data_IF_033171464672
#
_entry.id   IF_033171464672
#
_cell.length_a   1.000
_cell.length_b   1.000
_cell.length_c   1.000
_cell.angle_alpha   90.00
_cell.angle_beta   90.00
_cell.angle_gamma   90.00
#
_symmetry.space_group_name_H-M   'P 1'
#
loop_
_entity.id
_entity.type
_entity.pdbx_description
1 polymer ?
#
# COMPACT_ATOMS: atom_id res chain seq x y z
N UNK A 1 -16.52 21.30 -28.40
CA UNK A 1 -15.25 21.07 -27.83
C UNK A 1 -15.03 20.28 -27.14
N UNK A 2 -16.13 19.45 -25.89
CA UNK A 2 -16.67 19.27 -24.89
C UNK A 2 -16.40 17.63 -24.93
N UNK A 3 -16.61 16.82 -26.26
CA UNK A 3 -16.54 15.40 -27.03
C UNK A 3 -15.10 14.76 -27.24
N UNK A 4 -14.30 15.27 -27.15
CA UNK A 4 -12.70 15.04 -27.47
C UNK A 4 -11.67 14.70 -26.26
N UNK A 5 -12.14 15.28 -25.32
CA UNK A 5 -11.66 15.17 -23.85
C UNK A 5 -11.61 14.23 -23.43
N UNK A 6 -13.44 13.56 -23.26
CA UNK A 6 -13.72 12.60 -22.56
C UNK A 6 -13.19 11.05 -23.56
N UNK A 7 -12.63 11.12 -24.57
CA UNK A 7 -12.69 10.24 -25.51
C UNK A 7 -10.95 9.94 -25.38
N UNK A 8 -10.36 10.59 -24.86
CA UNK A 8 -8.57 10.58 -24.33
C UNK A 8 -8.79 10.24 -23.16
N UNK A 9 -9.55 10.74 -22.40
CA UNK A 9 -9.63 9.55 -21.07
C UNK A 9 -9.42 8.16 -21.02
N UNK A 10 -10.07 7.57 -21.95
CA UNK A 10 -10.07 5.84 -22.04
C UNK A 10 -8.95 5.39 -22.62
N UNK A 11 -8.43 5.91 -23.50
CA UNK A 11 -7.33 6.07 -24.41
C UNK A 11 -6.03 5.44 -23.73
N UNK A 12 -5.93 7.00 -22.59
CA UNK A 12 -4.89 6.89 -21.60
C UNK A 12 -5.00 5.53 -20.60
N UNK A 13 -6.21 5.39 -20.09
CA UNK A 13 -6.10 4.13 -19.58
C UNK A 13 -5.92 2.72 -19.66
N UNK A 14 -5.95 2.52 -21.36
CA UNK A 14 -5.77 1.41 -21.79
C UNK A 14 -4.27 1.44 -22.36
N UNK A 15 -3.61 2.75 -22.90
CA UNK A 15 -2.10 2.90 -22.81
C UNK A 15 -1.76 2.49 -21.18
N UNK A 16 -1.66 2.81 -20.18
CA UNK A 16 -1.38 2.52 -19.10
C UNK A 16 -1.28 1.10 -18.76
N UNK A 17 -2.69 0.30 -19.09
CA UNK A 17 -2.66 -0.61 -18.54
C UNK A 17 -1.96 -2.09 -19.41
N UNK A 18 -1.35 -1.32 -20.77
CA UNK A 18 -0.26 -2.04 -21.58
C UNK A 18 0.86 -1.78 -20.72
N UNK A 19 1.16 -0.75 -20.52
CA UNK A 19 2.88 -0.66 -19.63
C UNK A 19 2.67 -1.23 -18.60
N UNK A 20 2.12 -1.29 -17.40
CA UNK A 20 1.74 -2.34 -16.44
C UNK A 20 1.88 -3.43 -16.44
N UNK A 21 0.91 -4.10 -17.75
CA UNK A 21 1.24 -5.66 -18.14
C UNK A 21 2.62 -6.25 -18.42
N UNK A 22 3.36 -5.27 -19.25
CA UNK A 22 4.87 -5.27 -19.52
C UNK A 22 5.54 -5.52 -18.56
N UNK A 23 5.30 -4.62 -17.18
CA UNK A 23 6.30 -4.29 -16.03
C UNK A 23 5.82 -5.90 -15.09
N UNK A 24 4.44 -6.21 -15.24
CA UNK A 24 4.43 -6.98 -14.28
C UNK A 24 3.49 -8.36 -14.74
N UNK A 25 3.65 -9.30 -15.82
CA UNK A 25 3.24 -9.84 -17.07
C UNK A 25 3.00 -11.12 -16.05
N UNK A 26 2.83 -11.35 -14.60
CA UNK A 26 2.10 -12.43 -14.07
C UNK A 26 0.37 -11.96 -13.43
N UNK A 27 0.49 -10.61 -13.76
CA UNK A 27 -0.66 -10.17 -12.89
C UNK A 27 -1.80 -9.82 -14.12
N UNK A 28 -3.12 -9.71 -13.25
CA UNK A 28 -4.32 -9.88 -13.72
C UNK A 28 -5.27 -8.42 -13.96
N UNK A 29 -5.77 -7.65 -14.42
CA UNK A 29 -6.88 -6.59 -14.74
C UNK A 29 -8.12 -6.92 -14.52
N UNK A 30 -8.54 -5.75 -12.95
CA UNK A 30 -8.03 -4.92 -12.31
C UNK A 30 -6.84 -5.39 -11.60
N UNK A 31 -5.79 -4.17 -11.49
CA UNK A 31 -4.22 -4.58 -10.86
C UNK A 31 -5.11 -4.24 -9.50
N UNK A 32 -4.73 -5.28 -8.70
CA UNK A 32 -5.00 -4.96 -7.15
C UNK A 32 -3.61 -5.38 -6.38
N UNK A 33 -3.28 -4.07 -5.62
CA UNK A 33 -2.21 -4.35 -5.21
C UNK A 33 -2.02 -4.57 -3.15
N UNK A 34 -1.05 -5.65 -2.82
CA UNK A 34 -1.38 -5.10 -1.47
C UNK A 34 -0.71 -4.15 -0.96
N UNK A 35 -0.62 -3.43 -0.18
CA UNK A 35 0.11 -2.46 0.56
C UNK A 35 1.84 -2.99 1.24
N UNK A 36 2.91 -2.03 1.44
CA UNK A 36 3.74 -2.78 2.71
C UNK A 36 3.78 -2.38 3.51
N UNK A 37 2.63 -2.94 4.86
CA UNK A 37 2.46 -2.67 5.83
C UNK A 37 4.05 -2.91 6.40
N UNK A 38 4.52 -2.39 7.31
CA UNK A 38 5.78 -2.79 7.61
C UNK A 38 5.80 -3.46 9.24
N UNK A 39 6.34 -4.78 9.31
CA UNK A 39 6.60 -6.15 9.64
C UNK A 39 5.26 -7.03 9.48
N UNK A 40 4.45 -6.37 9.07
CA UNK A 40 3.30 -7.03 8.85
C UNK A 40 2.67 -7.89 7.08
N UNK A 41 3.31 -7.16 6.34
CA UNK A 41 3.49 -7.71 5.00
C UNK A 41 4.70 -8.44 4.78
N UNK A 42 4.55 -9.93 5.16
CA UNK A 42 5.64 -10.57 4.78
C UNK A 42 5.79 -11.48 3.55
N UNK A 43 6.59 -12.24 3.51
CA UNK A 43 6.94 -13.10 2.11
C UNK A 43 5.90 -13.73 1.50
N UNK A 44 4.97 -14.53 2.88
CA UNK A 44 3.96 -15.20 2.58
C UNK A 44 2.53 -14.70 1.97
N UNK A 45 2.00 -13.43 2.56
CA UNK A 45 1.20 -12.49 2.10
C UNK A 45 1.37 -11.76 0.66
N UNK A 46 2.76 -11.75 0.72
CA UNK A 46 3.55 -10.80 -0.99
C UNK A 46 3.51 -12.09 -1.99
N UNK A 47 3.73 -13.28 -1.62
CA UNK A 47 3.85 -14.19 -2.76
C UNK A 47 2.36 -14.61 -3.11
N UNK A 48 1.51 -15.03 -2.26
CA UNK A 48 -0.05 -15.31 -1.99
C UNK A 48 -0.59 -14.76 -3.53
N UNK A 49 -0.76 -13.00 -2.55
CA UNK A 49 -1.30 -11.95 -3.94
C UNK A 49 -0.64 -12.19 -5.18
N UNK A 50 0.93 -12.21 -5.39
CA UNK A 50 1.45 -11.93 -6.57
C UNK A 50 0.81 -13.13 -7.63
N UNK A 51 0.59 -14.49 -6.87
CA UNK A 51 -0.21 -15.89 -7.03
C UNK A 51 -0.94 -15.70 -7.79
N UNK A 52 -1.89 -14.89 -7.46
CA UNK A 52 -3.67 -14.58 -7.45
C UNK A 52 -3.60 -13.32 -8.64
N UNK A 53 -2.76 -13.47 -9.28
CA UNK A 53 -2.42 -12.50 -10.40
C UNK A 53 -2.52 -11.18 -9.63
N UNK A 54 -2.36 -10.38 -8.03
CA UNK A 54 -2.00 -9.41 -8.04
C UNK A 54 -0.64 -9.00 -7.83
N UNK A 55 -0.55 -7.77 -7.33
CA UNK A 55 1.18 -7.41 -6.63
C UNK A 55 1.18 -7.38 -5.28
N UNK A 56 2.20 -8.13 -4.37
CA UNK A 56 2.25 -8.63 -3.16
C UNK A 56 3.55 -7.59 -3.12
N UNK A 57 3.39 -6.76 -1.96
CA UNK A 57 4.44 -6.15 -1.70
C UNK A 57 4.68 -6.51 -0.51
N UNK A 58 6.32 -6.84 0.18
CA UNK A 58 6.91 -7.01 1.61
C UNK A 58 7.41 -5.36 2.05
N UNK A 59 6.79 -5.80 3.39
CA UNK A 59 6.50 -4.30 3.93
C UNK A 59 8.39 -4.04 4.60
N UNK A 60 8.45 -2.79 5.25
CA UNK A 60 9.51 -2.98 5.69
C UNK A 60 9.31 -3.37 7.03
N UNK A 61 11.09 -4.43 7.68
CA UNK A 61 11.36 -4.98 8.76
C UNK A 61 11.14 -4.48 9.51
N UNK A 62 11.63 -4.05 11.24
CA UNK A 62 11.57 -3.43 12.06
C UNK A 62 12.99 -2.94 12.12
N UNK A 63 14.03 -3.69 11.22
CA UNK A 63 15.34 -2.94 11.04
C UNK A 63 15.70 -3.12 9.29
N UNK A 64 16.16 -2.38 8.62
CA UNK A 64 16.02 -2.15 7.22
C UNK A 64 17.01 -3.87 6.73
N UNK A 65 17.94 -4.31 7.90
CA UNK A 65 18.48 -5.66 7.08
C UNK A 65 17.22 -6.76 7.17
N UNK A 66 16.24 -6.73 8.08
CA UNK A 66 15.66 -7.88 8.09
C UNK A 66 14.27 -8.11 6.76
N UNK A 67 14.27 -6.71 6.12
CA UNK A 67 13.80 -7.10 4.77
C UNK A 67 14.67 -7.87 4.04
N UNK A 68 15.76 -8.31 4.06
CA UNK A 68 16.78 -8.86 3.38
C UNK A 68 16.07 -10.49 3.37
N UNK A 69 15.91 -10.64 4.50
CA UNK A 69 15.67 -12.26 4.66
C UNK A 69 14.15 -12.33 4.19
N UNK A 70 13.12 -11.16 4.60
CA UNK A 70 11.99 -11.57 3.82
C UNK A 70 11.93 -12.17 2.03
N UNK A 71 13.11 -11.12 1.83
CA UNK A 71 13.37 -11.03 0.09
C UNK A 71 13.49 -12.41 -0.23
N UNK A 72 14.84 -13.63 0.25
CA UNK A 72 15.23 -14.17 0.21
C UNK A 72 14.04 -15.43 0.89
N UNK A 73 13.20 -15.35 1.52
CA UNK A 73 12.17 -16.52 1.83
C UNK A 73 11.25 -16.26 0.36
N UNK A 74 10.78 -15.01 0.52
CA UNK A 74 9.96 -14.56 -1.18
C UNK A 74 10.23 -15.55 -2.11
N UNK A 75 11.71 -15.34 -2.37
CA UNK A 75 13.05 -16.06 -3.20
C UNK A 75 13.02 -17.27 -3.54
N UNK A 76 13.01 -18.20 -2.47
CA UNK A 76 12.63 -19.28 -2.05
C UNK A 76 11.41 -20.51 -2.37
N UNK A 77 10.20 -19.49 -1.86
CA UNK A 77 8.97 -19.62 -2.05
C UNK A 77 8.27 -19.89 -3.48
N UNK A 78 9.60 -19.02 -4.56
CA UNK A 78 8.80 -18.72 -5.88
C UNK A 78 10.00 -19.82 -6.63
N UNK A 79 10.89 -20.31 -6.07
CA UNK A 79 11.87 -21.09 -6.61
C UNK A 79 10.99 -22.23 -6.86
N UNK A 80 10.38 -22.65 -5.64
CA UNK A 80 9.63 -24.35 -5.38
C UNK A 80 8.54 -23.96 -6.22
N UNK A 81 7.62 -22.58 -5.99
CA UNK A 81 6.39 -22.94 -6.61
C UNK A 81 6.31 -21.31 -7.63
N UNK A 82 6.77 -21.76 -8.97
CA UNK A 82 6.91 -20.55 -9.50
C UNK A 82 5.02 -19.86 -10.09
N UNK A 83 5.15 -18.88 -9.81
CA UNK A 83 3.93 -18.18 -10.36
C UNK A 83 3.68 -18.91 -12.04
N UNK A 84 2.24 -19.23 -11.97
CA UNK A 84 1.94 -19.75 -13.38
C UNK A 84 1.59 -18.08 -13.89
N UNK A 85 2.38 -17.79 -15.77
CA UNK A 85 1.82 -16.49 -16.53
C UNK A 85 0.89 -16.82 -17.25
N UNK A 86 -0.14 -15.82 -16.71
CA UNK A 86 -1.21 -15.75 -18.11
C UNK A 86 -1.24 -16.19 -19.32
N UNK A 87 -1.60 -16.88 -19.89
CA UNK A 87 -1.30 -17.79 -21.21
C UNK A 87 -1.35 -16.97 -22.87
N UNK A 88 -1.72 -15.55 -22.59
CA UNK A 88 -1.57 -14.41 -23.26
C UNK A 88 -0.03 -13.49 -23.32
N UNK A 89 0.72 -14.08 -22.63
CA UNK A 89 1.82 -13.86 -21.98
C UNK A 89 3.64 -14.26 -22.69
N UNK A 90 2.99 -15.62 -23.38
CA UNK A 90 4.54 -16.02 -23.17
C UNK A 90 5.41 -15.72 -24.85
N UNK A 91 6.11 -14.56 -24.16
CA UNK A 91 7.46 -14.62 -24.83
C UNK A 91 8.79 -14.69 -24.40
N UNK A 92 9.43 -15.69 -24.73
CA UNK A 92 10.25 -16.27 -24.19
C UNK A 92 11.62 -15.12 -23.57
N UNK A 93 10.87 -15.40 -22.28
CA UNK A 93 11.93 -14.27 -21.78
C UNK A 93 13.19 -15.52 -21.05
N UNK A 94 14.32 -14.38 -21.15
CA UNK A 94 15.68 -15.21 -20.85
C UNK A 94 15.83 -15.02 -19.36
N UNK A 95 15.78 -16.73 -18.59
CA UNK A 95 15.57 -16.63 -17.29
C UNK A 95 16.79 -16.18 -16.24
N UNK A 96 17.57 -15.78 -17.14
CA UNK A 96 19.25 -15.29 -16.45
C UNK A 96 18.73 -13.51 -15.67
N UNK A 97 17.87 -13.06 -16.19
CA UNK A 97 17.67 -11.99 -15.70
C UNK A 97 16.54 -11.62 -15.26
N UNK A 98 15.51 -12.50 -15.02
CA UNK A 98 14.25 -12.45 -13.98
C UNK A 98 14.16 -11.36 -12.87
N UNK A 99 13.24 -10.71 -12.91
CA UNK A 99 12.76 -10.01 -11.60
C UNK A 99 11.82 -10.96 -10.85
N UNK A 100 12.01 -10.82 -9.35
CA UNK A 100 11.24 -11.15 -8.42
C UNK A 100 10.10 -10.47 -8.55
N UNK A 101 9.18 -11.83 -8.63
CA UNK A 101 7.40 -11.09 -9.33
C UNK A 101 6.96 -10.56 -7.86
N UNK A 102 7.08 -10.02 -7.07
CA UNK A 102 6.79 -9.22 -5.82
C UNK A 102 7.59 -7.90 -5.78
N UNK A 103 6.58 -6.89 -4.86
CA UNK A 103 7.79 -5.36 -4.44
C UNK A 103 8.20 -5.63 -3.55
N UNK A 104 9.05 -4.27 -2.78
CA UNK A 104 9.41 -4.61 -1.35
C UNK A 104 9.34 -2.76 -1.10
N UNK A 105 8.99 -2.65 -0.22
CA UNK A 105 8.89 -1.13 0.92
C UNK A 105 9.80 -0.47 1.81
N UNK A 106 10.03 0.66 1.40
CA UNK A 106 10.92 1.59 2.00
C UNK A 106 10.40 2.83 2.87
N UNK A 107 11.11 2.66 4.16
CA UNK A 107 10.42 3.96 5.05
C UNK A 107 11.67 5.06 4.41
N UNK A 108 11.75 6.51 4.11
CA UNK A 108 12.76 6.80 3.63
C UNK A 108 13.69 7.83 4.80
N UNK A 109 12.51 8.62 6.49
CA UNK A 109 13.24 9.38 7.12
C UNK A 109 13.83 8.82 8.07
N UNK A 110 13.65 7.43 8.06
CA UNK A 110 14.65 6.05 8.81
C UNK A 110 15.37 4.72 8.50
N UNK A 111 15.23 4.73 7.01
CA UNK A 111 15.81 3.64 5.91
C UNK A 111 17.03 4.49 6.07
N UNK A 112 17.85 3.03 5.43
CA UNK A 112 19.26 3.16 4.56
C UNK A 112 19.50 3.46 3.61
N UNK A 113 19.95 4.06 2.57
CA UNK A 113 19.36 3.77 1.30
C UNK A 113 20.79 2.98 0.58
N UNK A 114 21.94 2.67 1.04
CA UNK A 114 22.66 2.05 0.73
C UNK A 114 22.33 0.40 1.08
N UNK A 115 21.39 0.24 2.11
CA UNK A 115 21.19 -0.88 2.40
C UNK A 115 19.85 -1.33 1.63
N UNK A 116 19.45 -0.75 0.95
CA UNK A 116 18.32 -0.27 0.27
C UNK A 116 18.11 -0.80 -1.04
N UNK A 117 19.35 0.00 -1.76
CA UNK A 117 20.54 -0.25 -2.95
C UNK A 117 20.94 -1.83 -3.16
N UNK A 118 21.70 -2.44 -2.04
CA UNK A 118 22.28 -3.25 -1.69
C UNK A 118 21.12 -4.86 -2.03
N UNK A 119 20.09 -4.15 -1.58
CA UNK A 119 18.72 -5.36 -1.05
C UNK A 119 18.24 -5.37 -2.53
N UNK A 120 18.11 -4.25 -3.44
CA UNK A 120 17.44 -4.39 -4.64
C UNK A 120 18.42 -5.00 -5.66
N UNK A 121 19.68 -4.48 -5.44
CA UNK A 121 20.76 -5.28 -6.50
C UNK A 121 20.59 -6.60 -6.80
N UNK A 122 20.69 -7.47 -5.35
CA UNK A 122 20.60 -8.69 -4.49
C UNK A 122 19.30 -9.46 -5.36
N UNK A 123 18.48 -8.84 -4.55
CA UNK A 123 17.17 -9.89 -5.15
C UNK A 123 15.85 -9.30 -6.12
N UNK A 124 16.24 -7.98 -6.60
CA UNK A 124 15.76 -7.73 -8.12
C UNK A 124 14.20 -7.87 -7.88
N UNK A 125 13.55 -7.12 -7.13
CA UNK A 125 12.60 -7.02 -6.88
C UNK A 125 11.85 -6.43 -8.26
N UNK A 126 10.76 -6.53 -8.31
CA UNK A 126 10.03 -6.18 -9.43
C UNK A 126 9.54 -4.12 -9.55
N UNK A 127 9.03 -4.28 -8.28
CA UNK A 127 8.97 -2.86 -7.47
C UNK A 127 9.72 -2.61 -6.31
N UNK A 128 9.68 -1.15 -6.32
CA UNK A 128 10.50 -0.68 -4.93
C UNK A 128 9.42 0.60 -4.49
N UNK A 129 9.13 0.71 -3.14
CA UNK A 129 7.88 1.35 -2.98
C UNK A 129 8.19 2.09 -1.87
N UNK A 130 8.54 3.39 -2.23
CA UNK A 130 9.13 4.79 -1.86
C UNK A 130 7.88 5.66 -0.09
N UNK A 131 7.80 5.56 0.68
CA UNK A 131 7.28 6.40 1.28
C UNK A 131 7.95 7.03 2.38
N UNK A 132 6.89 8.32 3.16
CA UNK A 132 7.51 8.64 3.81
C UNK A 132 9.24 9.85 4.10
N UNK A 133 9.05 10.61 2.94
CA UNK A 133 10.50 10.98 2.59
C UNK A 133 10.69 12.28 4.08
N UNK A 134 11.51 12.73 4.76
CA UNK A 134 11.49 13.68 5.84
C UNK A 134 12.14 15.21 5.01
N UNK A 135 12.97 14.84 3.92
CA UNK A 135 13.51 16.18 3.34
C UNK A 135 12.54 16.80 1.98
N UNK A 136 11.54 15.76 1.79
CA UNK A 136 10.64 16.41 0.61
C UNK A 136 11.50 15.31 -0.64
N UNK A 137 10.69 16.27 -1.39
CA UNK A 137 11.29 15.49 -3.10
C UNK A 137 12.43 14.85 -3.71
N UNK A 138 13.15 15.90 -3.00
CA UNK A 138 14.40 15.95 -3.41
C UNK A 138 15.30 15.00 -3.00
N UNK A 139 15.13 14.27 -1.95
CA UNK A 139 14.85 13.05 -0.91
C UNK A 139 14.73 11.53 -1.70
N UNK A 140 13.57 11.85 -2.37
CA UNK A 140 12.64 10.36 -3.13
C UNK A 140 13.27 10.70 -4.42
N UNK A 141 13.61 11.66 -4.63
CA UNK A 141 14.79 11.35 -6.19
C UNK A 141 15.89 11.03 -6.01
N UNK A 142 16.70 10.89 -4.92
CA UNK A 142 18.01 10.49 -4.84
C UNK A 142 17.72 9.11 -4.43
N UNK A 143 16.25 8.70 -3.98
CA UNK A 143 16.35 7.47 -3.31
C UNK A 143 15.94 6.57 -5.10
N UNK A 144 15.27 7.48 -5.99
CA UNK A 144 15.17 6.68 -6.69
C UNK A 144 15.96 6.03 -7.93
N UNK A 145 17.08 7.61 -7.88
CA UNK A 145 18.21 6.92 -8.49
C UNK A 145 19.05 6.19 -8.76
N UNK A 146 19.32 6.08 -6.97
CA UNK A 146 19.89 5.15 -6.25
C UNK A 146 19.79 3.63 -6.63
N UNK A 147 18.22 3.48 -6.39
CA UNK A 147 17.46 2.28 -6.38
C UNK A 147 17.77 1.40 -8.08
N UNK A 148 17.27 2.72 -8.85
CA UNK A 148 17.70 2.29 -10.77
C UNK A 148 18.74 2.01 -10.61
N UNK A 149 19.66 2.60 -10.43
CA UNK A 149 21.20 2.11 -10.63
C UNK A 149 21.70 1.12 -9.94
N UNK A 150 21.05 0.58 -9.18
CA UNK A 150 21.31 -1.10 -8.07
C UNK A 150 20.41 -1.83 -9.11
N UNK A 151 19.39 -1.66 -9.58
CA UNK A 151 18.37 -2.91 -10.71
C UNK A 151 17.63 -1.53 -11.27
N UNK A 152 18.30 -2.04 -12.43
CA UNK A 152 17.25 -0.71 -13.68
C UNK A 152 15.77 -1.40 -13.78
N UNK A 153 15.69 -2.88 -13.64
CA UNK A 153 14.37 -3.06 -14.18
C UNK A 153 13.65 -3.05 -12.60
N UNK A 154 13.67 -2.85 -11.50
CA UNK A 154 12.76 -2.41 -10.50
C UNK A 154 12.26 -1.28 -10.51
N UNK A 155 11.06 -1.34 -10.61
CA UNK A 155 10.17 -0.06 -10.90
C UNK A 155 9.91 0.21 -9.57
N UNK A 156 9.67 1.93 -9.57
CA UNK A 156 9.78 2.82 -8.46
C UNK A 156 8.59 2.94 -8.40
N UNK A 157 8.05 2.96 -6.83
CA UNK A 157 6.36 3.73 -6.59
C UNK A 157 7.01 4.36 -5.52
N UNK A 158 6.00 5.45 -6.04
CA UNK A 158 5.79 6.70 -5.05
C UNK A 158 4.30 6.38 -3.95
N UNK A 159 4.50 6.84 -2.63
CA UNK A 159 3.27 6.75 -2.14
C UNK A 159 2.88 8.49 -2.23
N UNK A 160 2.19 9.24 -1.94
CA UNK A 160 1.66 10.56 -2.17
C UNK A 160 0.24 11.01 -1.10
N UNK A 161 -0.03 11.93 -0.46
CA UNK A 161 -0.83 12.03 -0.06
C UNK A 161 -1.42 13.52 0.16
N UNK A 162 -0.87 14.27 -1.02
CA UNK A 162 -1.36 15.86 -0.94
C UNK A 162 -0.97 15.89 -2.54
N UNK A 163 -1.91 17.05 -3.32
CA UNK A 163 -1.57 17.10 -4.51
C UNK A 163 0.09 17.90 -5.02
N UNK A 164 0.54 18.63 -4.38
CA UNK A 164 1.59 19.11 -4.36
C UNK A 164 2.94 18.48 -4.13
N UNK A 165 2.55 17.05 -3.65
CA UNK A 165 3.90 15.98 -3.63
C UNK A 165 3.54 15.34 -4.99
N UNK A 166 2.40 15.01 -5.44
CA UNK A 166 2.07 14.52 -6.79
C UNK A 166 2.96 15.16 -7.97
N UNK A 167 2.68 16.36 -7.88
CA UNK A 167 2.88 17.46 -9.01
C UNK A 167 4.66 17.37 -9.03
N UNK A 168 5.34 17.99 -7.64
CA UNK A 168 7.11 17.77 -7.70
C UNK A 168 7.35 16.48 -8.19
N UNK A 169 6.51 15.02 -7.50
CA UNK A 169 7.16 13.77 -8.00
C UNK A 169 6.82 13.72 -9.33
N UNK A 170 5.62 14.16 -10.42
CA UNK A 170 5.51 14.11 -11.72
C UNK A 170 6.56 14.85 -12.60
N UNK A 171 6.98 16.31 -11.45
CA UNK A 171 7.96 17.25 -12.37
C UNK A 171 9.65 17.00 -12.27
N UNK A 172 9.68 15.42 -11.73
CA UNK A 172 11.13 15.01 -11.28
C UNK A 172 11.85 14.85 -13.21
N UNK A 173 12.93 15.06 -12.84
CA UNK A 173 13.86 14.51 -13.96
C UNK A 173 13.31 12.80 -14.57
N UNK A 174 13.65 12.42 -15.61
CA UNK A 174 13.31 11.32 -16.26
C UNK A 174 14.30 9.95 -15.66
N UNK A 175 15.68 10.47 -14.39
CA UNK A 175 15.99 9.59 -13.78
C UNK A 175 15.53 9.49 -12.21
N UNK A 176 14.88 10.49 -11.82
CA UNK A 176 14.64 10.21 -10.70
C UNK A 176 12.53 10.02 -10.44
N UNK A 177 12.25 9.94 -11.75
CA UNK A 177 10.85 10.38 -11.82
C UNK A 177 10.17 9.00 -10.92
N UNK A 178 9.09 8.59 -10.46
CA UNK A 178 8.67 7.36 -10.04
C UNK A 178 7.97 6.78 -11.70
N UNK A 179 7.56 5.69 -11.41
CA UNK A 179 7.24 4.90 -12.50
C UNK A 179 5.43 4.80 -12.29
N UNK A 180 5.37 4.92 -10.73
CA UNK A 180 3.25 4.63 -10.54
C UNK A 180 3.79 6.01 -9.14
N UNK A 181 2.85 6.23 -8.95
CA UNK A 181 1.95 7.17 -8.08
C UNK A 181 1.20 6.42 -7.31
N UNK A 182 0.92 6.59 -5.91
CA UNK A 182 0.38 5.86 -5.13
C UNK A 182 -0.16 6.97 -4.13
N UNK A 183 -1.38 7.01 -4.59
CA UNK A 183 -2.45 8.41 -4.11
C UNK A 183 -3.15 7.62 -2.66
N UNK A 184 -3.00 7.95 -1.59
CA UNK A 184 -3.02 7.90 -0.67
C UNK A 184 -3.93 8.60 0.10
N UNK A 185 -5.42 8.29 0.05
CA UNK A 185 -6.41 9.09 0.79
C UNK A 185 -6.47 9.00 2.51
N UNK A 186 -6.75 10.05 3.05
CA UNK A 186 -6.58 9.99 4.60
C UNK A 186 -7.69 8.78 5.25
N UNK A 187 -8.54 8.25 4.41
CA UNK A 187 -9.01 6.82 5.09
C UNK A 187 -8.00 5.62 5.49
N UNK A 188 -6.85 5.85 4.82
CA UNK A 188 -5.80 4.37 4.75
C UNK A 188 -5.23 4.42 6.30
N UNK A 189 -5.42 2.99 6.61
CA UNK A 189 -4.89 2.93 8.58
C UNK A 189 -3.09 2.86 7.95
N UNK A 190 -2.31 3.17 9.65
CA UNK A 190 -1.27 3.32 9.45
C UNK A 190 -0.97 4.87 9.13
N UNK A 191 0.36 5.12 9.10
CA UNK A 191 0.47 6.43 8.71
C UNK A 191 0.00 7.24 7.16
N UNK A 192 0.00 8.17 7.52
CA UNK A 192 -0.75 8.64 6.04
C UNK A 192 -0.34 10.37 6.94
N UNK A 193 -0.89 11.38 6.12
CA UNK A 193 -0.88 12.39 6.05
C UNK A 193 -1.89 12.98 6.83
N UNK A 194 -1.03 13.83 8.09
CA UNK A 194 -1.78 14.18 9.57
C UNK A 194 -2.83 15.08 9.99
N UNK A 195 -2.60 16.20 8.75
CA UNK A 195 -3.53 17.47 8.71
C UNK A 195 -4.04 17.83 7.32
N UNK A 196 -3.38 17.71 6.88
CA UNK A 196 -3.26 18.34 5.30
C UNK A 196 -3.68 16.94 3.92
N UNK A 197 -3.97 15.69 4.51
CA UNK A 197 -4.64 14.82 3.70
C UNK A 197 -5.93 14.96 3.27
N UNK A 198 -6.90 14.60 1.77
CA UNK A 198 -7.98 13.96 1.49
C UNK A 198 -8.23 12.56 1.12
N UNK A 199 -9.33 12.60 0.99
CA UNK A 199 -9.77 11.63 1.07
C UNK A 199 -9.76 11.48 -0.98
N UNK A 200 -9.45 9.81 -1.13
CA UNK A 200 -8.78 9.21 -2.45
C UNK A 200 -9.85 9.53 -3.31
N UNK A 201 -11.24 9.43 -3.50
CA UNK A 201 -12.05 9.74 -3.84
C UNK A 201 -12.35 11.26 -4.58
N UNK A 202 -11.82 12.42 -4.15
CA UNK A 202 -11.75 13.45 -4.42
C UNK A 202 -10.48 14.06 -5.05
N UNK A 203 -8.85 13.52 -4.61
CA UNK A 203 -7.54 13.80 -4.41
C UNK A 203 -7.28 13.24 -5.63
N UNK A 204 -7.98 11.85 -6.19
CA UNK A 204 -7.17 11.41 -7.20
C UNK A 204 -7.67 12.20 -8.90
N UNK A 205 -8.87 12.47 -8.87
CA UNK A 205 -8.81 13.22 -10.31
C UNK A 205 -8.54 14.20 -10.19
N UNK A 206 -7.94 14.93 -9.33
CA UNK A 206 -7.22 16.49 -9.27
C UNK A 206 -5.79 16.48 -9.31
N UNK A 207 -4.98 14.69 -9.02
CA UNK A 207 -3.50 14.62 -9.53
C UNK A 207 -3.94 14.32 -10.92
N UNK A 208 -4.70 13.18 -11.58
CA UNK A 208 -4.82 13.14 -12.44
C UNK A 208 -4.87 14.06 -13.32
N UNK A 209 -5.80 14.94 -13.22
CA UNK A 209 -5.67 16.11 -14.42
C UNK A 209 -4.36 17.09 -14.40
N UNK A 210 -4.04 17.11 -12.95
CA UNK A 210 -2.09 17.92 -12.97
C UNK A 210 -1.35 16.97 -13.60
N UNK A 211 -1.18 15.54 -13.33
CA UNK A 211 -0.46 14.82 -13.85
C UNK A 211 -0.23 14.19 -14.90
N UNK A 212 -1.13 14.69 -15.98
CA UNK A 212 -1.77 14.02 -17.06
C UNK A 212 -0.43 14.03 -17.99
N UNK A 213 0.45 15.29 -18.46
CA UNK A 213 1.30 14.72 -19.57
C UNK A 213 2.51 13.71 -19.06
N UNK A 214 2.91 13.65 -18.22
CA UNK A 214 3.19 13.19 -17.05
C UNK A 214 3.66 11.50 -17.61
N UNK A 215 2.50 10.97 -18.14
CA UNK A 215 2.50 9.06 -18.23
C UNK A 215 2.55 8.18 -17.09
N UNK A 216 2.41 8.64 -16.00
CA UNK A 216 2.89 7.95 -14.56
C UNK A 216 1.29 7.49 -14.48
N UNK A 217 1.03 6.60 -14.02
CA UNK A 217 -0.53 5.92 -13.39
C UNK A 217 -0.14 5.85 -12.46
N UNK A 218 -1.46 6.18 -12.27
CA UNK A 218 -2.04 6.65 -10.20
C UNK A 218 -3.16 5.14 -9.52
N UNK A 219 -2.64 4.81 -8.49
CA UNK A 219 -3.14 4.36 -8.06
C UNK A 219 -3.66 4.51 -6.68
N UNK A 220 -5.15 4.12 -6.41
CA UNK A 220 -5.71 4.38 -5.10
C UNK A 220 -5.77 3.84 -4.03
N UNK A 221 -5.40 4.26 -3.15
CA UNK A 221 -5.51 3.78 -2.09
C UNK A 221 -5.68 4.40 -0.49
N UNK A 222 -6.37 3.65 -0.02
CA UNK A 222 -7.29 4.08 1.33
C UNK A 222 -8.64 3.98 1.66
N UNK A 223 -9.21 2.98 2.47
CA UNK A 223 -10.78 2.91 2.69
C UNK A 223 -11.13 1.41 1.29
N UNK A 224 -10.50 1.18 0.72
CA UNK A 224 -10.75 -0.32 -0.35
C UNK A 224 -10.24 -1.09 0.34
N UNK A 225 -11.91 -1.75 0.43
CA UNK A 225 -11.65 -3.15 0.81
C UNK A 225 -12.24 -4.31 0.18
N UNK A 226 -13.00 -3.86 -0.67
CA UNK A 226 -13.68 -4.85 -1.29
C UNK A 226 -14.03 -4.62 -3.02
N UNK A 227 -14.58 -5.36 -3.95
CA UNK A 227 -15.10 -4.86 -5.05
C UNK A 227 -16.04 -3.24 -5.33
N UNK A 228 -16.90 -3.29 -4.86
CA UNK A 228 -17.20 -1.50 -4.69
C UNK A 228 -16.38 -0.03 -4.34
N UNK A 229 -15.51 -0.51 -3.79
CA UNK A 229 -13.86 0.88 -3.55
C UNK A 229 -13.13 0.40 -4.86
N UNK A 230 -12.78 -0.87 -5.17
CA UNK A 230 -12.08 -1.21 -6.25
C UNK A 230 -12.93 -0.62 -7.82
N UNK A 231 -14.19 -0.65 -7.62
CA UNK A 231 -15.00 -0.38 -8.98
C UNK A 231 -15.02 1.25 -9.17
N UNK A 232 -14.84 2.24 -8.06
CA UNK A 232 -15.24 3.40 -7.60
C UNK A 232 -13.99 3.94 -7.84
N UNK A 233 -12.86 3.59 -7.67
CA UNK A 233 -11.21 3.95 -7.73
C UNK A 233 -10.75 4.17 -9.05
N UNK A 234 -11.19 3.22 -9.89
CA UNK A 234 -11.12 2.63 -11.21
C UNK A 234 -12.01 3.87 -11.94
N UNK A 235 -13.41 3.99 -11.52
CA UNK A 235 -13.84 4.91 -12.24
C UNK A 235 -14.22 6.21 -12.63
N UNK A 236 -13.10 6.28 -10.94
CA UNK A 236 -12.34 7.98 -11.22
C UNK A 236 -11.23 7.69 -11.59
N UNK A 237 -10.98 7.24 -12.29
CA UNK A 237 -9.15 6.98 -13.44
C UNK A 237 -7.92 6.08 -12.63
N UNK A 238 -8.33 5.76 -11.66
CA UNK A 238 -7.04 5.19 -11.20
C UNK A 238 -7.10 3.65 -12.25
N UNK A 239 -5.49 3.57 -11.90
CA UNK A 239 -4.92 2.23 -12.79
C UNK A 239 -4.61 1.17 -12.58
N UNK A 240 -4.97 1.26 -11.03
CA UNK A 240 -5.32 0.56 -9.80
C UNK A 240 -5.36 0.36 -8.83
N UNK A 241 -5.51 -0.31 -7.89
CA UNK A 241 -6.02 -0.13 -6.56
C UNK A 241 -5.07 -1.10 -5.39
N UNK A 242 -4.95 -0.50 -3.93
CA UNK A 242 -4.15 -0.84 -3.21
C UNK A 242 -4.58 -1.21 -1.83
N UNK A 243 -5.04 -2.24 -0.96
CA UNK A 243 -5.71 -2.41 0.10
C UNK A 243 -4.25 -2.97 0.77
N UNK A 244 -4.06 -1.67 2.09
CA UNK A 244 -4.02 -2.43 3.34
C UNK A 244 -4.65 -3.46 4.70
N UNK A 245 -5.69 -2.55 4.97
CA UNK A 245 -6.68 -2.84 6.03
C UNK A 245 -7.11 -4.24 5.65
N UNK A 246 -8.08 -4.42 4.14
CA UNK A 246 -8.36 -5.42 3.76
C UNK A 246 -7.41 -6.85 4.12
N UNK A 247 -6.48 -7.24 3.88
CA UNK A 247 -5.22 -8.04 3.94
C UNK A 247 -4.58 -7.89 5.29
N UNK A 248 -5.03 -7.31 6.40
CA UNK A 248 -4.58 -7.47 7.84
C UNK A 248 -5.51 -8.76 8.16
N UNK A 249 -6.84 -8.90 7.93
CA UNK A 249 -7.54 -10.15 7.64
C UNK A 249 -7.19 -11.29 6.64
N UNK A 250 -6.07 -10.99 6.52
CA UNK A 250 -5.71 -12.25 5.26
C UNK A 250 -5.01 -13.41 6.26
N UNK A 251 -4.96 -15.44 5.86
CA UNK A 251 -4.43 -15.73 6.97
C UNK A 251 -2.52 -15.77 6.76
N UNK A 252 -2.46 -15.18 5.65
CA UNK A 252 -0.84 -14.87 5.15
C UNK A 252 -0.13 -13.38 6.20
N UNK A 253 -1.07 -13.02 6.58
CA UNK A 253 -0.20 -11.23 7.52
C UNK A 253 0.31 -12.27 8.46
N UNK A 254 1.19 -11.32 8.97
CA UNK A 254 1.81 -11.20 10.07
C UNK A 254 1.23 -10.56 10.80
N UNK A 255 0.36 -11.20 11.61
CA UNK A 255 -0.37 -10.06 12.92
C UNK A 255 -0.62 -11.08 13.68
N UNK A 256 -0.92 -11.16 14.94
CA UNK A 256 -1.36 -10.89 16.06
C UNK A 256 -2.56 -11.86 16.39
N UNK A 257 -3.39 -12.76 16.45
CA UNK A 257 -4.66 -12.88 16.05
C UNK A 257 -5.59 -11.98 16.91
N UNK A 258 -5.43 -11.59 18.08
CA UNK A 258 -5.92 -10.53 18.95
C UNK A 258 -5.67 -8.83 18.19
N UNK A 259 -4.61 -8.90 17.74
CA UNK A 259 -5.00 -8.24 16.26
C UNK A 259 -5.76 -7.91 14.98
N UNK A 260 -6.12 -9.26 14.88
CA UNK A 260 -6.61 -9.21 13.30
C UNK A 260 -8.11 -9.73 14.11
N UNK A 261 -8.43 -9.71 15.19
CA UNK A 261 -9.92 -10.14 15.42
C UNK A 261 -10.62 -8.65 15.80
N UNK A 262 -9.77 -7.80 16.55
CA UNK A 262 -9.93 -6.16 16.58
C UNK A 262 -10.37 -5.77 15.29
N UNK A 263 -9.78 -6.39 14.05
CA UNK A 263 -10.14 -5.67 12.56
C UNK A 263 -11.04 -5.80 12.37
N UNK A 264 -11.22 -7.55 12.42
CA UNK A 264 -12.74 -7.54 12.35
C UNK A 264 -14.10 -7.76 12.31
N UNK A 265 -13.79 -6.81 14.47
CA UNK A 265 -14.69 -6.87 15.33
C UNK A 265 -14.92 -5.04 14.98
N UNK A 266 -13.97 -4.03 14.65
CA UNK A 266 -14.38 -2.82 14.80
C UNK A 266 -15.19 -2.74 13.73
N UNK A 267 -16.37 -1.57 13.66
CA UNK A 267 -17.13 -1.08 12.44
C UNK A 267 -17.03 0.32 12.52
N UNK A 268 -17.88 1.39 11.67
CA UNK A 268 -17.99 2.57 12.01
C UNK A 268 -16.77 2.83 12.26
N UNK A 269 -15.81 3.02 10.96
CA UNK A 269 -14.68 3.74 11.09
C UNK A 269 -14.39 5.12 11.14
N UNK A 270 -15.67 6.04 11.22
CA UNK A 270 -15.38 7.49 11.64
C UNK A 270 -15.18 7.96 12.70
N UNK A 271 -16.50 6.91 13.95
CA UNK A 271 -15.87 7.09 14.75
C UNK A 271 -14.82 6.09 16.05
N UNK A 272 -14.62 4.75 15.03
CA UNK A 272 -13.82 4.02 16.02
C UNK A 272 -12.36 4.00 15.55
N UNK A 273 -12.21 4.83 14.70
CA UNK A 273 -10.72 5.40 14.22
C UNK A 273 -10.24 6.89 14.21
N UNK A 274 -8.68 6.48 14.90
CA UNK A 274 -8.27 7.77 15.00
C UNK A 274 -6.73 8.26 14.62
N UNK A 275 -6.38 9.42 14.11
CA UNK A 275 -5.09 9.31 13.45
C UNK A 275 -4.12 9.98 14.75
N UNK A 276 -3.04 9.78 15.44
CA UNK A 276 -2.65 9.67 16.76
C UNK A 276 -1.40 9.15 16.93
N UNK A 277 -0.16 10.20 17.41
CA UNK A 277 1.27 9.86 17.75
C UNK A 277 0.98 8.93 18.81
N UNK A 278 0.03 8.93 19.84
CA UNK A 278 0.07 8.46 21.39
C UNK A 278 0.80 6.96 20.92
N UNK A 279 0.13 6.31 20.13
CA UNK A 279 0.90 4.76 19.78
C UNK A 279 2.57 4.29 19.52
N UNK A 280 3.04 5.40 18.86
CA UNK A 280 4.22 5.35 18.37
C UNK A 280 5.14 6.20 19.48
N UNK A 281 4.38 6.94 20.02
CA UNK A 281 4.70 7.39 21.45
C UNK A 281 5.35 6.13 22.62
N UNK A 282 4.10 5.45 23.13
CA UNK A 282 4.15 4.20 24.04
C UNK A 282 4.94 3.24 23.79
N UNK A 283 5.44 3.07 22.39
CA UNK A 283 6.06 1.94 22.00
C UNK A 283 7.46 2.39 21.71
N UNK A 284 7.96 3.36 22.36
CA UNK A 284 8.89 4.68 22.50
C UNK A 284 8.99 4.69 20.78
N UNK A 285 8.60 4.84 19.29
CA UNK A 285 9.02 5.38 18.21
C UNK A 285 8.96 7.02 18.74
N UNK A 286 10.36 7.87 17.93
CA UNK A 286 10.09 8.92 17.84
C UNK A 286 10.43 9.81 16.81
N UNK A 287 9.75 10.60 16.64
CA UNK A 287 10.94 11.58 15.13
C UNK A 287 10.31 11.12 14.02
N UNK A 288 9.00 10.74 13.65
CA UNK A 288 8.17 10.60 12.52
C UNK A 288 8.22 12.55 12.03
N UNK A 289 8.69 12.43 10.66
CA UNK A 289 7.93 13.69 10.21
C UNK A 289 6.80 14.50 10.82
N UNK A 290 7.08 15.59 10.89
CA UNK A 290 5.30 15.85 11.60
C UNK A 290 4.13 16.09 10.68
N UNK A 291 4.48 15.84 9.65
CA UNK A 291 3.78 15.78 8.33
C UNK A 291 2.88 14.54 8.68
N UNK A 292 3.54 13.40 9.34
CA UNK A 292 2.70 11.74 9.15
C UNK A 292 2.25 11.64 10.52
N UNK A 293 1.11 10.94 10.36
CA UNK A 293 0.02 10.60 11.67
C UNK A 293 -0.47 9.21 11.53
N UNK A 294 0.08 8.02 12.14
CA UNK A 294 -0.48 7.25 11.93
C UNK A 294 -2.25 7.12 12.52
N UNK A 295 -3.23 6.39 11.61
CA UNK A 295 -4.74 6.02 11.61
C UNK A 295 -4.61 4.15 12.60
N UNK A 296 -5.20 4.59 13.75
CA UNK A 296 -4.98 3.17 14.56
C UNK A 296 -6.73 3.07 14.99
N UNK A 297 -7.57 1.99 14.94
CA UNK A 297 -8.71 1.76 15.88
C UNK A 297 -8.39 2.45 17.75
N UNK A 298 -9.62 2.53 17.82
CA UNK A 298 -9.63 2.96 19.50
C UNK A 298 -9.43 2.26 20.28
N UNK A 299 -8.79 2.21 21.22
CA UNK A 299 -8.86 1.67 22.32
C UNK A 299 -8.32 2.28 23.70
N UNK A 300 -8.58 1.47 25.11
CA UNK A 300 -8.27 1.86 26.03
C UNK A 300 -7.13 2.89 26.58
N UNK A 301 -6.10 2.98 26.28
CA UNK A 301 -4.61 4.04 25.95
C UNK A 301 -5.32 5.47 25.72
N UNK A 302 -6.04 5.82 24.27
CA UNK A 302 -6.81 6.34 23.49
C UNK A 302 -8.11 7.55 24.73
N UNK A 303 -8.92 6.32 24.86
CA UNK A 303 -9.68 6.94 25.77
C UNK A 303 -9.20 7.46 27.24
N UNK A 304 -8.51 6.95 27.59
CA UNK A 304 -7.61 7.57 29.13
C UNK A 304 -7.16 8.75 28.88
N UNK A 305 -6.10 8.99 27.62
CA UNK A 305 -5.50 10.02 26.96
C UNK A 305 -6.59 11.26 26.70
N UNK A 306 -7.62 10.92 26.57
CA UNK A 306 -8.88 11.99 26.16
C UNK A 306 -9.30 12.48 27.42
N UNK A 307 -9.43 11.44 28.20
CA UNK A 307 -9.86 11.78 29.83
C UNK A 307 -8.65 12.57 30.95
N UNK A 308 -7.75 12.74 30.19
CA UNK A 308 -6.54 13.44 30.78
C UNK A 308 -5.12 12.75 31.61
N UNK A 309 -5.42 11.63 31.30
CA UNK A 309 -4.27 10.33 31.96
C UNK A 309 -3.02 10.91 31.56
N UNK A 310 -2.11 11.13 32.27
CA UNK A 310 -0.74 11.26 31.76
C UNK A 310 -0.03 10.48 31.03
N UNK A 311 0.69 10.71 30.05
CA UNK A 311 1.43 9.86 29.31
C UNK A 311 2.41 8.44 30.30
N UNK A 312 3.59 8.62 31.24
CA UNK A 312 3.74 7.99 32.13
C UNK A 312 3.23 7.33 32.91
N UNK A 313 1.71 7.05 32.98
CA UNK A 313 0.76 6.14 33.54
C UNK A 313 0.09 5.39 32.34
N UNK A 314 -0.26 6.24 31.09
CA UNK A 314 -0.01 5.20 30.31
C UNK A 314 0.75 4.45 29.45
N UNK A 315 1.98 4.55 29.32
CA UNK A 315 3.43 4.34 29.12
C UNK A 315 3.13 2.63 29.95
N UNK A 316 3.37 2.81 31.47
CA UNK A 316 3.18 1.81 32.20
C UNK A 316 2.19 1.08 31.95
N UNK A 317 0.96 1.67 31.59
CA UNK A 317 -0.27 0.48 31.37
C UNK A 317 -0.03 -0.29 29.98
N UNK A 318 0.50 0.23 29.13
CA UNK A 318 0.91 -0.42 27.37
C UNK A 318 2.02 -1.13 28.03
N UNK A 319 3.56 -1.10 28.48
CA UNK A 319 4.23 -1.84 28.58
C UNK A 319 3.92 -3.05 29.40
N UNK A 320 2.98 -3.31 30.54
CA UNK A 320 2.69 -4.15 31.77
C UNK A 320 1.73 -5.38 30.67
N UNK A 321 0.54 -4.58 29.73
CA UNK A 321 -0.18 -5.59 28.72
C UNK A 321 0.46 -5.74 26.90
N UNK A 322 1.70 -5.05 26.86
CA UNK A 322 2.72 -5.82 26.13
C UNK A 322 3.30 -7.18 27.00
N UNK A 323 3.72 -6.91 27.88
CA UNK A 323 4.33 -7.98 28.73
C UNK A 323 2.96 -9.21 29.14
N UNK A 324 2.16 -9.09 28.70
CA UNK A 324 1.12 -10.33 29.57
C UNK A 324 0.63 -10.36 28.06
N UNK A 325 0.71 -10.36 27.00
CA UNK A 325 0.43 -10.63 25.67
C UNK A 325 -1.40 -9.96 25.46
N UNK A 326 -2.09 -9.26 25.87
CA UNK A 326 -3.39 -8.61 26.29
C UNK A 326 -3.07 -6.62 25.75
N UNK A 327 -2.24 -7.45 24.32
CA UNK A 327 -1.90 -5.68 23.64
C UNK A 327 -3.16 -5.12 22.79
N UNK A 328 -4.13 -6.06 22.22
CA UNK A 328 -5.22 -5.86 21.05
C UNK A 328 -6.67 -5.69 21.81
N UNK A 329 -7.82 -5.32 21.33
CA UNK A 329 -8.86 -5.53 21.74
C UNK A 329 -9.15 -3.77 21.88
N UNK A 330 -10.72 -3.62 22.67
CA UNK A 330 -11.17 -2.44 23.14
C UNK A 330 -10.34 -2.20 24.51
N UNK A 331 -10.09 -3.22 25.66
CA UNK A 331 -9.25 -2.92 26.28
C UNK A 331 -7.93 -3.08 26.05
N UNK A 332 -7.53 -3.23 25.44
CA UNK A 332 -5.87 -2.81 24.83
C UNK A 332 -5.25 -2.08 24.78
N UNK A 333 -3.61 -2.10 24.76
CA UNK A 333 -3.27 -0.87 25.28
C UNK A 333 -2.07 -0.57 23.91
N UNK A 334 -1.65 -1.33 22.91
CA UNK A 334 -0.85 -1.34 22.05
C UNK A 334 -1.82 -0.69 20.80
N UNK A 335 -1.16 -0.61 19.27
CA UNK A 335 -2.03 0.16 18.19
C UNK A 335 -2.34 -1.44 17.48
N UNK A 336 -3.55 -1.16 16.77
CA UNK A 336 -4.07 -1.77 15.81
C UNK A 336 -4.27 -1.17 14.60
N UNK A 337 -3.24 -0.69 13.48
CA UNK A 337 -3.12 -0.28 12.54
C UNK A 337 -4.44 -0.50 11.73
N UNK A 338 -5.63 0.19 11.09
CA UNK A 338 -6.35 0.47 10.69
C UNK A 338 -6.99 1.06 10.32
N UNK A 339 -7.55 1.48 8.73
CA UNK A 339 -8.10 2.40 8.29
C UNK A 339 -9.56 2.74 8.55
N UNK A 340 -9.86 3.44 8.04
CA UNK A 340 -11.13 4.02 8.39
C UNK A 340 -12.56 3.22 7.44
N UNK A 341 -12.00 2.35 6.38
CA UNK A 341 -12.77 1.04 6.09
C UNK A 341 -12.75 -0.22 6.67
N UNK A 342 -12.17 -0.07 7.96
CA UNK A 342 -12.50 -1.32 8.91
C UNK A 342 -13.83 -1.46 8.66
N UNK A 343 -14.83 -0.97 8.71
CA UNK A 343 -16.03 -2.04 8.95
C UNK A 343 -16.31 -2.31 7.68
N UNK A 344 -15.80 -2.62 6.47
CA UNK A 344 -16.10 -3.44 5.61
C UNK A 344 -15.46 -4.73 5.37
N UNK A 345 -14.45 -4.86 6.52
CA UNK A 345 -13.27 -5.56 6.67
C UNK A 345 -14.20 -7.00 8.30
N UNK A 346 -14.67 -7.97 7.52
CA UNK A 346 -15.54 -8.57 8.38
C UNK A 346 -15.57 -9.99 8.48
N UNK A 347 -14.45 -10.46 7.89
CA UNK A 347 -13.77 -12.23 7.56
C UNK A 347 -12.39 -12.37 7.56
N UNK A 348 -11.85 -13.03 8.08
CA UNK A 348 -10.39 -13.66 7.58
C UNK A 348 -10.13 -14.56 6.67
N UNK A 349 -9.93 -14.46 5.30
CA UNK A 349 -9.75 -14.84 4.23
C UNK A 349 -7.95 -15.48 3.69
N UNK A 350 -7.95 -16.21 2.74
CA UNK A 350 -6.96 -16.37 2.40
C UNK A 350 -6.50 -14.90 1.45
N UNK A 351 -5.29 -14.72 1.55
CA UNK A 351 -5.20 -13.23 0.61
C UNK A 351 -5.03 -13.54 -0.96
N UNK A 352 -5.18 -15.03 -1.43
CA UNK A 352 -5.39 -14.95 -2.94
C UNK A 352 -6.86 -15.05 -2.72
N UNK A 353 -7.88 -15.51 -2.23
CA UNK A 353 -9.15 -15.18 -2.43
C UNK A 353 -9.70 -14.06 -2.04
N UNK A 354 -8.88 -13.18 -0.99
CA UNK A 354 -8.93 -11.85 -1.72
C UNK A 354 -9.29 -11.18 -2.93
N UNK A 355 -8.08 -11.09 -3.27
CA UNK A 355 -7.71 -10.54 -4.80
C UNK A 355 -9.05 -11.04 -5.95
N UNK A 356 -9.18 -12.52 -5.70
CA UNK A 356 -9.99 -12.70 -6.49
C UNK A 356 -11.45 -12.62 -6.82
N UNK A 357 -11.92 -12.42 -5.22
CA UNK A 357 -13.22 -11.87 -4.80
C UNK A 357 -12.93 -10.45 -5.25
N UNK A 358 -12.41 -9.66 -4.32
CA UNK A 358 -12.58 -8.54 -5.14
C UNK A 358 -12.19 -7.62 -6.47
N UNK A 359 -11.35 -8.37 -7.07
CA UNK A 359 -11.78 -8.42 -8.49
C UNK A 359 -13.07 -8.47 -9.41
N UNK A 360 -13.45 -9.89 -8.73
CA UNK A 360 -14.33 -10.22 -9.59
C UNK A 360 -15.85 -9.54 -9.30
N UNK A 361 -15.68 -8.80 -7.70
CA UNK A 361 -16.99 -7.96 -7.40
C UNK A 361 -16.91 -6.70 -8.12
N UNK A 362 -15.94 -6.57 -8.41
CA UNK A 362 -15.55 -4.86 -8.91
C UNK A 362 -16.08 -4.83 -10.87
N UNK A 363 -15.60 -6.12 -11.47
CA UNK A 363 -15.42 -6.24 -12.75
C UNK A 363 -17.16 -6.71 -12.94
N UNK A 364 -17.95 -7.04 -12.42
CA UNK A 364 -19.68 -7.39 -12.17
C UNK A 364 -20.08 -6.04 -12.18
N UNK A 365 -19.31 -5.05 -11.09
CA UNK A 365 -20.20 -3.81 -11.13
C UNK A 365 -19.81 -2.88 -12.03
N UNK A 366 -18.84 -2.99 -12.72
CA UNK A 366 -18.33 -1.86 -14.01
C UNK A 366 -19.39 -2.35 -14.74
N UNK A 367 -19.37 -4.32 -15.33
CA UNK A 367 -20.59 -4.32 -16.10
C UNK A 367 -22.24 -3.79 -16.14
N UNK A 368 -21.98 -4.21 -15.10
CA UNK A 368 -23.49 -3.14 -14.64
C UNK A 368 -23.62 -1.69 -14.74
N UNK A 369 -22.73 -1.06 -14.22
CA UNK A 369 -22.58 0.21 -14.70
C UNK A 369 -22.41 0.68 -15.78
N UNK A 370 -21.98 -0.11 -17.01
CA UNK A 370 -21.64 0.13 -18.27
C UNK A 370 -23.44 0.16 -18.97
N UNK A 371 -23.94 -0.91 -18.24
CA UNK A 371 -25.35 -1.07 -18.90
C UNK A 371 -26.25 -0.29 -18.59
N UNK A 372 -25.94 0.62 -17.37
CA UNK A 372 -27.19 1.64 -16.99
C UNK A 372 -27.13 3.00 -17.98
N UNK A 373 -25.39 2.95 -18.92
CA UNK A 373 -25.12 4.31 -20.11
C UNK A 373 -25.59 4.19 -21.35
N UNK A 374 -26.71 2.88 -21.83
CA UNK A 374 -26.59 2.59 -23.13
C UNK A 374 -28.01 2.73 -23.85
N UNK A 375 -28.55 3.82 -22.37
CA UNK A 375 -29.87 4.33 -22.74
C UNK A 375 -29.78 5.44 -24.39
#
# INVERSE_FOLDING_TARGET
>A
MAGTSKMRHIIHSIEFGNQLSAAYPWTSKPLLVAAPMRVISGPQLAVAVSRSGGLGFIGPGEKPQTTAVDLESAKDMLSHSPISQPASNSSSLDQSSSLLPIGVGFQLWNGDINVAASTVSRYRPAAAWLFAPRHGQAEVDNWAVRLREACPGTKIWLQVGTFNEAVEAAASDTASRPDVLVVQGTEAGGHGRASDGMGFITLLPEISDATRGSGIPLFAAGGIADGRGAAAALAIGAAGVVMGTRFLASQEARVNKDYQNEVIRAADGASTTVRTQLYNHLRGTFGWPEQFSPRTIINKSWVEQQAGAGFEDLKKSHDLAVKEGRGWGPEGRTATYAGAGVGLVRVVDGAGAIVEKTRSEAVEIIRRLQELGRD
#
